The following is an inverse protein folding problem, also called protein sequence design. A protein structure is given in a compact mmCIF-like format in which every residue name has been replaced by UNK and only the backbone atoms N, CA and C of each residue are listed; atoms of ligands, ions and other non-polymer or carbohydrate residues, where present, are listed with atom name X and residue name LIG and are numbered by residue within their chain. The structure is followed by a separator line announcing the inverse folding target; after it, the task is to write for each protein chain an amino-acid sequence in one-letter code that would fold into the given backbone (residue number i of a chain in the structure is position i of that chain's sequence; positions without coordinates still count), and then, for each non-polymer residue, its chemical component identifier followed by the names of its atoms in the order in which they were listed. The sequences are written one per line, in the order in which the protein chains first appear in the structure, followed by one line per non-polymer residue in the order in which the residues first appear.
data_IF_769204036883
#
_entry.id   IF_769204036883
#
_cell.length_a   1.000
_cell.length_b   1.000
_cell.length_c   1.000
_cell.angle_alpha   90.00
_cell.angle_beta   90.00
_cell.angle_gamma   90.00
#
_symmetry.space_group_name_H-M   'P 1'
#
loop_
_entity.id
_entity.type
_entity.pdbx_description
1 polymer ?
#
# COMPACT_ATOMS: atom_id res chain seq x y z
N UNK A 1 -10.77 26.19 50.12
CA UNK A 1 -10.51 27.20 48.80
C UNK A 1 -11.81 27.10 48.01
N UNK A 2 -12.64 27.85 47.39
CA UNK A 2 -13.29 27.61 46.94
C UNK A 2 -13.07 28.24 45.24
N UNK A 3 -13.10 26.84 44.26
CA UNK A 3 -12.62 27.32 43.15
C UNK A 3 -13.74 28.13 42.35
N UNK A 4 -13.45 29.22 41.66
CA UNK A 4 -14.51 29.95 40.79
C UNK A 4 -15.46 29.14 39.66
N UNK A 5 -16.88 29.84 39.95
CA UNK A 5 -17.30 29.01 38.42
C UNK A 5 -16.78 29.10 37.57
N UNK A 6 -16.62 30.38 36.99
CA UNK A 6 -15.80 30.97 35.65
C UNK A 6 -14.75 30.03 35.56
N UNK A 7 -13.79 29.60 36.23
CA UNK A 7 -12.58 28.85 35.82
C UNK A 7 -13.23 27.53 35.63
N UNK A 8 -14.16 27.03 36.02
CA UNK A 8 -14.72 25.87 35.34
C UNK A 8 -15.41 25.48 34.16
N UNK A 9 -16.04 26.91 34.23
CA UNK A 9 -16.58 26.96 32.85
C UNK A 9 -15.75 27.46 31.66
N UNK A 10 -14.48 27.90 31.60
CA UNK A 10 -13.41 28.05 31.16
C UNK A 10 -12.93 26.53 30.41
N UNK A 11 -12.28 25.85 31.65
CA UNK A 11 -11.71 24.81 31.39
C UNK A 11 -12.46 23.93 30.46
N UNK A 12 -13.63 23.83 30.70
CA UNK A 12 -14.60 23.08 29.99
C UNK A 12 -14.72 23.64 28.70
N UNK A 13 -14.78 24.88 28.19
CA UNK A 13 -15.06 25.36 26.73
C UNK A 13 -13.68 25.17 26.16
N UNK A 14 -12.59 24.86 26.81
CA UNK A 14 -11.18 25.04 25.94
C UNK A 14 -11.00 23.11 26.16
N UNK A 15 -11.57 22.55 26.71
CA UNK A 15 -11.80 21.24 26.18
C UNK A 15 -12.73 21.06 25.54
N UNK A 16 -14.15 21.44 24.90
CA UNK A 16 -14.49 21.42 23.94
C UNK A 16 -13.86 21.98 22.72
N UNK A 17 -12.69 22.71 22.87
CA UNK A 17 -12.08 23.58 22.04
C UNK A 17 -11.06 22.48 21.08
N UNK A 18 -10.35 21.97 22.29
CA UNK A 18 -9.99 20.82 21.99
C UNK A 18 -10.21 19.49 21.42
N UNK A 19 -11.42 19.06 22.07
CA UNK A 19 -11.98 17.92 21.13
C UNK A 19 -12.02 18.04 19.24
N UNK A 20 -12.58 19.35 18.76
CA UNK A 20 -13.28 19.83 17.53
C UNK A 20 -11.81 19.91 16.82
N UNK A 21 -10.66 20.50 17.87
CA UNK A 21 -9.62 20.86 16.99
C UNK A 21 -8.95 19.57 16.87
N UNK A 22 -9.21 18.59 17.45
CA UNK A 22 -8.77 17.22 16.71
C UNK A 22 -9.43 15.86 15.93
N UNK A 23 -10.30 16.81 15.19
CA UNK A 23 -11.01 15.80 14.18
C UNK A 23 -10.19 15.74 12.42
N UNK A 24 -9.19 16.72 12.69
CA UNK A 24 -8.60 17.36 11.56
C UNK A 24 -6.91 16.30 10.87
N UNK A 25 -6.51 15.60 12.00
CA UNK A 25 -5.58 14.69 12.03
C UNK A 25 -5.46 13.02 11.27
N UNK A 26 -6.18 12.62 10.95
CA UNK A 26 -6.19 11.48 10.43
C UNK A 26 -6.52 11.76 8.83
N UNK A 27 -6.39 12.67 8.20
CA UNK A 27 -6.28 12.34 6.09
C UNK A 27 -4.79 12.04 6.05
N UNK A 28 -4.47 11.27 6.51
CA UNK A 28 -3.59 10.54 5.23
C UNK A 28 -4.39 9.54 4.67
N UNK A 29 -4.39 10.27 3.60
CA UNK A 29 -5.07 9.74 2.34
C UNK A 29 -3.71 8.78 1.40
N UNK A 30 -3.74 7.72 2.01
CA UNK A 30 -2.84 6.67 1.35
C UNK A 30 -3.13 6.21 0.04
N UNK A 31 -2.92 7.13 -0.99
CA UNK A 31 -2.86 6.90 -2.45
C UNK A 31 -2.01 5.97 -3.27
N UNK A 32 -1.12 5.33 -2.48
CA UNK A 32 0.18 4.33 -3.04
C UNK A 32 0.08 3.24 -1.96
N UNK A 33 -0.47 1.96 -2.66
CA UNK A 33 -0.54 0.45 -2.35
C UNK A 33 1.10 0.50 -2.59
N UNK A 34 1.66 -0.36 -1.99
CA UNK A 34 3.09 -1.44 -2.18
C UNK A 34 2.60 -2.84 -1.57
N UNK A 35 3.58 -3.63 -2.50
CA UNK A 35 3.48 -5.25 -2.02
C UNK A 35 5.35 -5.10 -2.30
N UNK A 36 6.04 -5.96 -1.10
CA UNK A 36 7.01 -6.49 -1.34
C UNK A 36 7.17 -7.73 -1.49
N UNK A 37 6.36 -8.77 -1.82
CA UNK A 37 5.57 -9.93 -1.63
C UNK A 37 4.68 -10.12 -3.10
N UNK A 38 4.88 -10.83 -4.39
CA UNK A 38 3.93 -11.61 -5.29
C UNK A 38 4.24 -12.16 -6.23
N UNK A 39 3.15 -13.10 -6.24
CA UNK A 39 3.57 -14.09 -7.37
C UNK A 39 3.03 -13.66 -8.96
N UNK A 40 4.16 -13.99 -10.11
CA UNK A 40 3.78 -13.90 -10.98
C UNK A 40 3.99 -15.05 -11.63
N UNK A 41 2.77 -15.69 -12.99
CA UNK A 41 2.95 -16.70 -13.72
C UNK A 41 2.95 -16.44 -15.37
N UNK A 42 3.97 -17.14 -15.93
CA UNK A 42 4.28 -16.90 -17.52
C UNK A 42 3.52 -18.07 -17.95
N UNK A 43 2.55 -17.86 -18.94
CA UNK A 43 2.29 -18.88 -19.93
C UNK A 43 1.95 -19.17 -21.48
N UNK A 44 2.98 -19.59 -21.79
CA UNK A 44 3.27 -19.30 -23.52
C UNK A 44 2.54 -20.72 -23.76
N UNK A 45 1.83 -20.55 -24.66
CA UNK A 45 1.16 -21.81 -25.30
C UNK A 45 1.04 -21.69 -27.40
N UNK A 46 2.50 -22.36 -27.43
CA UNK A 46 3.22 -22.34 -28.58
C UNK A 46 2.78 -23.39 -29.09
N UNK A 47 2.52 -23.74 -30.73
CA UNK A 47 2.12 -25.47 -31.38
C UNK A 47 3.49 -26.19 -31.14
N UNK A 48 4.34 -25.86 -31.05
CA UNK A 48 5.77 -26.57 -31.09
C UNK A 48 6.43 -26.75 -29.48
N UNK A 49 5.86 -25.85 -28.24
CA UNK A 49 6.64 -25.82 -26.99
C UNK A 49 5.18 -24.98 -26.28
N UNK A 50 5.36 -25.96 -25.08
CA UNK A 50 4.71 -25.02 -23.97
C UNK A 50 5.37 -24.47 -22.90
N UNK A 51 5.30 -23.46 -22.50
CA UNK A 51 6.00 -22.93 -21.43
C UNK A 51 5.38 -22.80 -20.12
N UNK A 52 5.66 -22.98 -18.83
CA UNK A 52 4.94 -22.67 -17.60
C UNK A 52 5.71 -22.72 -16.80
N UNK A 53 6.45 -20.92 -16.73
CA UNK A 53 7.19 -20.03 -15.58
C UNK A 53 6.83 -19.30 -14.87
N UNK A 54 7.12 -19.34 -13.67
CA UNK A 54 6.84 -18.26 -12.61
C UNK A 54 8.07 -17.65 -11.48
N UNK A 55 7.55 -16.70 -11.11
CA UNK A 55 8.33 -16.20 -9.62
C UNK A 55 7.53 -15.58 -8.78
N UNK A 56 7.95 -15.57 -7.76
CA UNK A 56 7.17 -15.25 -6.07
C UNK A 56 7.98 -14.14 -5.70
N UNK A 57 8.99 -13.51 -6.35
CA UNK A 57 9.65 -12.20 -6.11
C UNK A 57 9.45 -11.20 -6.71
N UNK A 58 7.72 -10.83 -7.17
CA UNK A 58 7.63 -9.63 -7.26
C UNK A 58 7.34 -8.71 -6.61
N UNK A 59 7.70 -7.56 -6.62
CA UNK A 59 7.24 -6.17 -5.85
C UNK A 59 6.72 -5.38 -6.68
N UNK A 60 5.81 -4.71 -5.82
CA UNK A 60 4.94 -3.46 -6.72
C UNK A 60 4.27 -2.69 -5.85
N UNK A 61 4.04 -1.09 -6.75
CA UNK A 61 3.40 -0.01 -6.69
C UNK A 61 1.77 0.30 -7.62
N UNK A 62 0.70 0.60 -6.80
CA UNK A 62 -0.21 1.22 -7.43
C UNK A 62 -0.69 2.69 -6.57
N UNK A 63 -0.70 3.59 -7.54
CA UNK A 63 -0.95 5.03 -7.54
C UNK A 63 -2.39 5.29 -7.79
N UNK A 64 -3.05 5.41 -7.21
CA UNK A 64 -4.55 5.49 -7.59
C UNK A 64 -4.46 7.20 -7.94
N UNK A 65 -4.10 8.01 -6.94
CA UNK A 65 -4.51 9.48 -7.41
C UNK A 65 -4.09 9.59 -9.38
N UNK A 66 -3.07 9.37 -9.52
CA UNK A 66 -1.98 9.18 -10.76
C UNK A 66 -2.49 7.98 -11.63
N UNK A 67 -3.63 6.69 -11.43
CA UNK A 67 -3.83 5.74 -11.94
C UNK A 67 -2.74 4.99 -12.45
N UNK A 68 -1.54 4.89 -11.79
CA UNK A 68 -0.08 4.53 -12.68
C UNK A 68 -0.07 3.12 -11.75
N UNK A 69 0.63 2.22 -11.81
CA UNK A 69 1.11 0.87 -11.57
C UNK A 69 2.71 0.88 -11.85
N UNK A 70 3.45 -0.05 -10.94
CA UNK A 70 4.54 -0.59 -11.12
C UNK A 70 5.27 -2.14 -10.65
N UNK A 71 5.17 -2.88 -11.52
CA UNK A 71 5.70 -3.93 -11.00
C UNK A 71 7.02 -4.70 -11.06
N UNK A 72 7.87 -4.43 -10.12
CA UNK A 72 9.57 -5.22 -10.73
C UNK A 72 9.62 -6.42 -9.99
N UNK A 73 10.41 -7.28 -11.11
CA UNK A 73 10.96 -8.62 -10.43
C UNK A 73 12.44 -8.79 -11.47
N UNK A 74 12.74 -9.78 -11.45
CA UNK A 74 14.39 -10.11 -11.85
C UNK A 74 14.10 -11.32 -12.67
N UNK A 75 14.68 -11.12 -13.65
CA UNK A 75 14.45 -12.39 -15.21
C UNK A 75 14.73 -13.37 -14.69
N UNK A 76 16.01 -13.27 -13.42
CA UNK A 76 16.46 -14.61 -13.00
C UNK A 76 15.21 -15.49 -11.88
N UNK A 77 14.76 -14.79 -11.65
CA UNK A 77 13.67 -15.49 -10.67
C UNK A 77 12.70 -16.82 -11.03
N UNK A 78 12.43 -15.92 -12.15
CA UNK A 78 11.59 -17.20 -12.71
C UNK A 78 12.22 -18.70 -12.89
N UNK A 79 11.31 -19.56 -12.76
CA UNK A 79 11.71 -20.98 -12.81
C UNK A 79 10.41 -21.45 -13.67
N UNK A 80 10.58 -22.87 -14.03
CA UNK A 80 9.53 -23.25 -14.94
C UNK A 80 9.95 -22.97 -16.57
N UNK A 81 10.93 -22.44 -16.93
CA UNK A 81 11.26 -22.53 -18.64
C UNK A 81 11.95 -23.54 -19.01
N UNK A 82 11.76 -24.04 -20.25
CA UNK A 82 12.12 -25.54 -20.61
C UNK A 82 13.73 -25.04 -20.91
N UNK A 83 14.91 -24.39 -21.26
CA UNK A 83 16.24 -24.50 -21.19
C UNK A 83 16.64 -23.09 -20.45
N UNK A 84 18.26 -22.86 -20.03
CA UNK A 84 18.44 -21.59 -19.64
C UNK A 84 18.21 -20.54 -20.47
N UNK A 85 18.46 -20.87 -21.41
CA UNK A 85 18.74 -19.44 -22.49
C UNK A 85 16.76 -18.95 -23.03
N UNK A 86 16.12 -19.57 -22.35
CA UNK A 86 14.71 -18.81 -22.37
C UNK A 86 14.41 -18.08 -21.11
#
# INVERSE_FOLDING_TARGET
MKIPIAFIKINILLFFLFLIGSTSLFSQQYNVYITENGRIDFVSDAPLEIINAGASELKGAIDLSNQTFLFVLQNANFKGFNSPLQ
#
